data_IF_459867636834
#
_entry.id   IF_459867636834
#
_cell.length_a   1.000
_cell.length_b   1.000
_cell.length_c   1.000
_cell.angle_alpha   90.00
_cell.angle_beta   90.00
_cell.angle_gamma   90.00
#
_symmetry.space_group_name_H-M   'P 1'
#
loop_
_entity.id
_entity.type
_entity.pdbx_description
1 polymer ?
#
# COMPACT_ATOMS: atom_id res chain seq x y z
N UNK A 1 -43.18 36.74 72.97
CA UNK A 1 -44.00 35.48 73.72
C UNK A 1 -44.88 35.24 72.77
N UNK A 2 -44.57 33.55 72.50
CA UNK A 2 -45.63 32.52 71.66
C UNK A 2 -46.89 32.88 71.18
N UNK A 3 -46.94 32.33 69.78
CA UNK A 3 -46.63 30.77 70.16
C UNK A 3 -47.18 30.47 68.46
N UNK A 4 -47.05 29.41 68.18
CA UNK A 4 -46.83 28.69 66.45
C UNK A 4 -48.26 28.26 66.63
N UNK A 5 -49.54 28.43 65.21
CA UNK A 5 -50.06 27.01 65.37
C UNK A 5 -50.47 27.00 63.74
N UNK A 6 -50.34 25.87 62.87
CA UNK A 6 -50.58 25.74 61.77
C UNK A 6 -51.88 24.94 61.05
N UNK A 7 -52.40 25.48 60.20
CA UNK A 7 -52.89 23.95 59.41
C UNK A 7 -52.93 23.78 57.77
N UNK A 8 -52.44 22.45 57.64
CA UNK A 8 -52.92 21.77 56.51
C UNK A 8 -53.11 21.98 55.17
N UNK A 9 -52.12 21.89 54.03
CA UNK A 9 -52.64 20.91 52.67
C UNK A 9 -53.65 21.31 51.88
N UNK A 10 -54.20 22.13 51.22
CA UNK A 10 -55.13 21.31 50.10
C UNK A 10 -54.77 21.83 48.61
N UNK A 11 -55.19 21.24 47.90
CA UNK A 11 -54.66 21.15 46.47
C UNK A 11 -55.26 22.29 45.36
N UNK A 12 -54.48 22.41 44.12
CA UNK A 12 -55.12 22.90 42.75
C UNK A 12 -54.62 24.72 42.90
N UNK A 13 -54.57 24.63 41.51
CA UNK A 13 -54.21 24.19 40.54
C UNK A 13 -54.15 25.01 39.51
N UNK A 14 -53.37 25.36 38.01
CA UNK A 14 -52.93 26.38 37.24
C UNK A 14 -51.94 27.37 37.25
N UNK A 15 -51.13 27.47 36.79
CA UNK A 15 -50.84 26.59 35.03
C UNK A 15 -49.48 26.59 34.76
N UNK A 16 -48.66 25.38 33.90
CA UNK A 16 -47.34 25.21 33.61
C UNK A 16 -47.57 26.24 33.07
N UNK A 17 -46.94 27.00 32.28
CA UNK A 17 -46.49 28.07 30.95
C UNK A 17 -45.36 27.20 30.63
N UNK A 18 -45.24 26.11 30.07
CA UNK A 18 -44.06 25.93 29.59
C UNK A 18 -43.34 27.32 27.96
N UNK A 19 -42.65 28.18 28.30
CA UNK A 19 -41.98 28.58 27.68
C UNK A 19 -41.38 27.97 26.42
N UNK A 20 -41.66 27.74 25.14
CA UNK A 20 -40.43 26.99 24.29
C UNK A 20 -39.09 27.27 24.46
N UNK A 21 -38.23 26.54 24.64
CA UNK A 21 -36.79 26.73 25.05
C UNK A 21 -36.43 26.78 23.23
N UNK A 22 -35.51 27.91 22.93
CA UNK A 22 -35.08 28.43 21.81
C UNK A 22 -34.09 27.27 21.18
N UNK A 23 -34.50 26.44 20.41
CA UNK A 23 -33.67 25.80 19.72
C UNK A 23 -32.16 26.40 19.34
N UNK A 24 -31.30 26.25 20.22
CA UNK A 24 -29.82 25.94 19.61
C UNK A 24 -29.36 25.60 18.26
N UNK A 25 -29.32 26.71 17.47
CA UNK A 25 -28.79 26.64 16.01
C UNK A 25 -27.58 25.53 16.65
N UNK A 26 -27.47 24.71 15.94
CA UNK A 26 -26.29 24.08 16.13
C UNK A 26 -25.37 24.59 14.77
N UNK A 27 -24.63 25.45 14.61
CA UNK A 27 -23.83 25.51 13.86
C UNK A 27 -23.02 24.40 13.44
N UNK A 28 -23.71 23.39 12.20
CA UNK A 28 -22.48 22.81 11.35
C UNK A 28 -21.03 23.53 11.30
N UNK A 29 -19.61 22.99 12.06
CA UNK A 29 -18.67 23.35 11.41
C UNK A 29 -18.39 23.55 9.85
N UNK A 30 -18.42 24.85 9.85
CA UNK A 30 -18.35 25.26 7.86
C UNK A 30 -16.86 24.11 7.29
N UNK A 31 -16.91 23.59 6.59
CA UNK A 31 -16.44 22.44 5.86
C UNK A 31 -15.71 22.99 4.81
N UNK A 32 -14.70 23.31 5.37
CA UNK A 32 -13.35 24.11 4.50
C UNK A 32 -13.16 22.95 3.29
N UNK A 33 -13.32 23.34 2.47
CA UNK A 33 -13.40 22.42 1.00
C UNK A 33 -11.89 21.58 1.01
N UNK A 34 -10.75 22.12 1.46
CA UNK A 34 -9.91 22.10 1.50
C UNK A 34 -8.91 20.83 2.38
N UNK A 35 -9.65 20.30 3.68
CA UNK A 35 -9.70 19.68 4.80
C UNK A 35 -9.12 18.24 4.82
N UNK A 36 -8.17 17.58 4.97
CA UNK A 36 -7.98 16.55 5.18
C UNK A 36 -8.66 15.47 6.03
N UNK A 37 -9.39 14.49 5.30
CA UNK A 37 -9.95 14.11 6.54
C UNK A 37 -9.89 13.40 7.77
N UNK A 38 -10.69 13.39 8.62
CA UNK A 38 -9.82 12.67 9.90
C UNK A 38 -8.88 11.72 9.96
N UNK A 39 -9.36 10.76 9.62
CA UNK A 39 -8.91 9.38 9.42
C UNK A 39 -7.27 9.54 8.67
N UNK A 40 -6.88 10.51 7.92
CA UNK A 40 -5.74 10.71 6.99
C UNK A 40 -4.78 11.87 8.11
N UNK A 41 -5.40 12.67 8.82
CA UNK A 41 -5.39 13.10 9.74
C UNK A 41 -4.63 12.75 10.85
N UNK A 42 -5.49 11.53 11.47
CA UNK A 42 -4.77 10.36 12.55
C UNK A 42 -3.64 9.85 12.19
N UNK A 43 -3.60 9.46 10.88
CA UNK A 43 -2.48 8.63 10.34
C UNK A 43 -0.88 9.51 10.15
N UNK A 44 -1.53 10.93 9.80
CA UNK A 44 -0.27 11.65 9.44
C UNK A 44 0.46 11.96 10.66
N UNK A 45 -0.52 12.15 12.35
CA UNK A 45 0.06 11.83 13.41
C UNK A 45 0.37 10.72 13.49
N UNK A 46 0.24 10.02 13.53
CA UNK A 46 0.64 8.48 14.02
C UNK A 46 1.88 8.38 13.20
N UNK A 47 2.39 8.69 11.88
CA UNK A 47 3.28 8.38 11.25
C UNK A 47 3.80 9.99 11.51
N UNK A 48 4.10 10.61 12.21
CA UNK A 48 4.74 12.09 12.98
C UNK A 48 5.03 11.54 14.25
N UNK A 49 4.65 10.84 15.08
CA UNK A 49 5.45 9.82 16.39
C UNK A 49 7.06 9.26 15.33
N UNK A 50 7.22 9.45 17.04
CA UNK A 50 8.62 8.91 16.85
C UNK A 50 9.11 7.23 16.54
N UNK A 51 9.45 7.20 15.42
CA UNK A 51 9.74 5.70 14.64
C UNK A 51 9.83 4.94 15.50
N UNK A 52 8.98 3.64 15.98
CA UNK A 52 8.70 2.63 16.58
C UNK A 52 10.11 1.89 16.12
N UNK A 53 10.32 1.03 17.47
CA UNK A 53 11.53 0.35 17.42
C UNK A 53 11.96 -0.69 16.28
N UNK A 54 12.69 -1.15 15.40
CA UNK A 54 12.96 -2.13 14.36
C UNK A 54 12.11 -3.12 14.79
N UNK A 55 11.24 -3.68 14.03
CA UNK A 55 10.31 -4.63 13.76
C UNK A 55 10.97 -5.91 14.50
N UNK A 56 10.72 -6.63 15.33
CA UNK A 56 10.97 -8.26 16.14
C UNK A 56 11.67 -8.50 14.99
N UNK A 57 10.45 -9.11 14.27
CA UNK A 57 10.44 -9.99 12.87
C UNK A 57 12.00 -9.30 12.11
N UNK A 58 12.57 -8.32 12.07
CA UNK A 58 13.97 -7.77 11.27
C UNK A 58 15.36 -8.20 12.30
N UNK A 59 14.75 -9.26 13.08
CA UNK A 59 15.97 -9.32 14.37
C UNK A 59 16.84 -9.92 13.65
N UNK A 60 17.90 -9.87 13.86
CA UNK A 60 18.62 -11.27 13.19
C UNK A 60 19.14 -12.45 14.28
N UNK A 61 17.92 -12.82 15.46
CA UNK A 61 17.73 -13.88 16.13
C UNK A 61 16.66 -14.15 15.48
N UNK A 62 16.01 -13.49 15.09
CA UNK A 62 14.54 -14.36 13.68
C UNK A 62 15.24 -15.19 12.26
N UNK A 63 14.71 -16.58 12.69
CA UNK A 63 15.64 -16.86 11.52
C UNK A 63 14.82 -16.56 10.33
N UNK A 64 16.38 -16.04 9.22
CA UNK A 64 15.58 -15.69 7.70
C UNK A 64 15.26 -16.70 6.54
N UNK A 65 13.64 -16.74 6.52
CA UNK A 65 13.06 -18.15 5.84
C UNK A 65 13.06 -17.26 4.14
N UNK A 66 13.45 -18.34 3.17
CA UNK A 66 13.33 -18.08 1.79
C UNK A 66 12.29 -17.16 1.33
N UNK A 67 12.82 -16.37 0.81
CA UNK A 67 11.21 -15.57 -0.04
C UNK A 67 10.93 -16.34 -0.96
N UNK A 68 9.47 -16.14 -1.21
CA UNK A 68 8.69 -16.60 -2.43
C UNK A 68 8.40 -15.21 -3.14
N UNK A 69 8.17 -15.89 -4.92
CA UNK A 69 7.70 -15.22 -5.18
C UNK A 69 6.97 -16.34 -6.62
N UNK A 70 5.22 -16.43 -6.56
CA UNK A 70 4.58 -17.46 -6.73
C UNK A 70 4.97 -18.54 -6.25
N UNK A 71 5.41 -19.53 -6.95
CA UNK A 71 6.04 -21.30 -6.51
C UNK A 71 7.45 -21.13 -6.41
N UNK A 72 8.57 -20.32 -6.90
CA UNK A 72 9.24 -19.89 -6.44
C UNK A 72 10.23 -19.63 -5.62
N UNK A 73 11.20 -19.97 -4.66
CA UNK A 73 11.96 -19.62 -3.79
C UNK A 73 13.06 -19.39 -3.88
N UNK A 74 13.32 -17.74 -3.14
CA UNK A 74 14.99 -17.72 -3.03
C UNK A 74 15.57 -17.35 -1.95
N UNK A 75 16.83 -18.30 -1.66
CA UNK A 75 17.56 -18.42 -0.65
C UNK A 75 17.85 -17.24 0.13
N UNK A 76 18.11 -17.11 1.63
CA UNK A 76 19.07 -16.02 1.96
C UNK A 76 20.68 -15.87 1.18
N UNK A 77 21.00 -14.75 1.00
CA UNK A 77 21.90 -14.78 0.55
C UNK A 77 22.14 -14.89 -0.73
N UNK A 78 21.30 -14.55 -1.55
CA UNK A 78 21.34 -15.13 -3.25
C UNK A 78 20.61 -14.13 -4.07
N UNK A 79 20.87 -14.08 -5.13
CA UNK A 79 20.24 -13.40 -5.90
C UNK A 79 19.39 -14.58 -7.38
N UNK A 80 18.08 -14.19 -7.56
CA UNK A 80 17.71 -15.06 -8.54
C UNK A 80 16.50 -14.05 -9.55
N UNK A 81 16.64 -14.52 -10.48
CA UNK A 81 15.85 -13.74 -11.98
C UNK A 81 15.00 -14.77 -11.85
N UNK A 82 13.75 -14.08 -11.63
CA UNK A 82 12.27 -14.95 -12.02
C UNK A 82 11.34 -14.21 -12.91
N UNK A 83 11.48 -14.98 -14.11
CA UNK A 83 9.89 -14.31 -14.70
C UNK A 83 8.56 -15.30 -13.90
N UNK A 84 7.66 -14.05 -13.71
CA UNK A 84 6.67 -14.17 -13.65
C UNK A 84 5.51 -13.63 -14.38
N UNK A 85 4.63 -14.69 -14.63
CA UNK A 85 3.39 -14.17 -15.30
C UNK A 85 2.23 -13.87 -15.03
N UNK A 86 1.75 -12.41 -15.85
CA UNK A 86 0.62 -11.22 -14.84
C UNK A 86 -0.93 -11.58 -15.17
N UNK A 87 -0.84 -12.61 -16.47
CA UNK A 87 -1.84 -13.35 -16.66
C UNK A 87 -2.41 -14.77 -16.81
N UNK A 88 -3.41 -15.50 -16.15
CA UNK A 88 -2.91 -16.75 -16.77
C UNK A 88 -4.32 -17.08 -18.02
N UNK A 89 -3.47 -17.47 -19.30
CA UNK A 89 -3.79 -17.53 -19.99
C UNK A 89 -3.69 -18.94 -20.87
N UNK A 90 -5.42 -19.17 -21.41
CA UNK A 90 -5.54 -20.65 -21.86
C UNK A 90 -5.33 -20.61 -23.68
N UNK A 91 -5.58 -19.49 -23.57
CA UNK A 91 -5.22 -18.83 -25.22
C UNK A 91 -4.49 -18.04 -25.59
N UNK A 92 -2.96 -17.75 -26.19
CA UNK A 92 -2.88 -16.47 -26.51
C UNK A 92 -1.50 -16.40 -25.78
N UNK A 93 -0.80 -15.48 -26.09
CA UNK A 93 0.65 -14.97 -25.41
C UNK A 93 0.95 -14.64 -23.89
N UNK A 94 1.47 -15.28 -23.28
CA UNK A 94 2.23 -15.39 -22.01
C UNK A 94 1.94 -13.93 -21.92
N UNK A 95 2.12 -13.14 -20.21
CA UNK A 95 2.83 -11.82 -20.21
C UNK A 95 3.56 -12.44 -18.92
N UNK A 96 4.96 -12.69 -19.12
CA UNK A 96 5.83 -12.52 -18.33
C UNK A 96 6.41 -11.40 -18.04
N UNK A 97 6.67 -11.00 -16.73
CA UNK A 97 7.38 -9.74 -16.06
C UNK A 97 8.70 -10.63 -15.16
N UNK A 98 10.39 -10.11 -16.04
CA UNK A 98 11.20 -10.21 -14.97
C UNK A 98 11.40 -9.65 -13.82
N UNK A 99 11.56 -10.69 -12.89
CA UNK A 99 11.71 -9.98 -11.70
C UNK A 99 13.08 -10.62 -11.09
N UNK A 100 14.16 -9.58 -10.63
CA UNK A 100 14.98 -9.87 -10.02
C UNK A 100 15.04 -10.04 -8.83
N UNK A 101 14.88 -11.34 -8.21
CA UNK A 101 14.96 -10.67 -6.26
C UNK A 101 16.44 -10.93 -5.51
N UNK A 102 16.70 -10.26 -4.77
CA UNK A 102 18.11 -9.88 -4.41
C UNK A 102 17.19 -10.21 -2.59
N UNK A 103 18.25 -11.46 -2.24
CA UNK A 103 17.59 -11.70 -0.98
C UNK A 103 18.66 -11.75 0.00
N UNK A 104 18.66 -10.62 1.03
CA UNK A 104 19.55 -10.52 1.98
C UNK A 104 19.82 -11.68 2.79
N UNK A 105 21.31 -11.86 3.43
CA UNK A 105 21.47 -13.00 4.32
C UNK A 105 20.78 -12.69 5.50
N UNK A 106 20.46 -11.36 5.92
CA UNK A 106 19.58 -10.89 7.09
C UNK A 106 18.46 -10.57 7.00
N UNK A 107 17.55 -10.47 7.96
CA UNK A 107 15.94 -10.32 7.79
C UNK A 107 16.33 -8.43 7.91
N UNK A 108 15.03 -8.17 7.56
CA UNK A 108 14.39 -6.59 6.97
C UNK A 108 13.78 -6.34 6.17
N UNK A 109 12.94 -5.69 5.73
CA UNK A 109 12.39 -4.79 4.94
C UNK A 109 12.17 -5.26 3.49
N UNK A 110 10.77 -5.47 3.12
CA UNK A 110 11.05 -5.83 1.55
C UNK A 110 10.97 -4.71 0.66
N UNK A 111 11.66 -4.55 -0.58
CA UNK A 111 11.69 -3.28 -1.20
C UNK A 111 11.35 -3.58 -2.55
N UNK A 112 10.33 -3.00 -3.23
CA UNK A 112 10.04 -3.29 -4.55
C UNK A 112 10.06 -2.05 -5.21
N UNK A 113 10.83 -2.19 -6.64
CA UNK A 113 11.04 -1.29 -7.44
C UNK A 113 10.87 -1.82 -8.86
N UNK A 114 9.80 -1.04 -9.16
CA UNK A 114 8.72 -1.25 -10.54
C UNK A 114 8.97 0.30 -11.75
N UNK A 115 9.57 -0.90 -12.73
CA UNK A 115 9.59 0.31 -14.05
C UNK A 115 8.57 0.12 -15.08
N UNK A 116 8.32 1.42 -16.40
CA UNK A 116 7.36 1.12 -17.39
C UNK A 116 5.95 0.61 -16.44
N UNK A 117 4.93 1.35 -15.68
CA UNK A 117 3.77 0.89 -15.43
C UNK A 117 3.24 1.50 -16.64
N UNK A 118 3.66 2.51 -17.32
CA UNK A 118 3.07 3.88 -18.32
C UNK A 118 4.40 2.94 -19.32
N UNK A 119 3.91 2.44 -20.92
CA UNK A 119 5.26 1.54 -21.70
C UNK A 119 6.14 2.50 -22.45
N UNK A 120 5.06 4.10 -22.29
CA UNK A 120 6.21 5.36 -23.04
C UNK A 120 7.34 6.30 -21.87
N UNK A 121 7.36 5.70 -20.27
CA UNK A 121 8.33 5.99 -19.46
C UNK A 121 9.58 5.28 -19.58
N UNK A 122 10.36 5.63 -20.30
CA UNK A 122 11.80 5.15 -20.55
C UNK A 122 12.77 4.99 -19.17
N UNK A 123 12.63 5.97 -18.46
CA UNK A 123 13.63 6.47 -17.62
C UNK A 123 13.93 5.34 -16.49
N UNK A 124 12.85 5.01 -15.82
CA UNK A 124 12.30 4.08 -14.63
C UNK A 124 13.56 2.45 -15.26
N UNK A 125 12.54 1.88 -16.66
CA UNK A 125 13.60 0.74 -16.98
C UNK A 125 14.84 0.87 -16.85
N UNK A 126 15.05 1.59 -17.59
CA UNK A 126 17.05 2.36 -18.04
C UNK A 126 17.61 2.34 -16.38
N UNK A 127 17.23 2.77 -15.56
CA UNK A 127 17.87 2.93 -14.08
C UNK A 127 17.58 1.59 -13.44
N UNK A 128 16.40 1.05 -13.48
CA UNK A 128 16.22 -0.22 -13.46
C UNK A 128 17.31 -1.28 -13.67
N UNK A 129 17.47 -1.19 -15.11
CA UNK A 129 18.57 -2.06 -15.71
C UNK A 129 19.88 -2.17 -14.94
N UNK A 130 20.14 -0.40 -15.44
CA UNK A 130 21.39 -0.16 -14.40
C UNK A 130 21.59 -0.77 -13.49
N UNK A 131 20.58 -1.06 -12.58
CA UNK A 131 20.84 -1.04 -10.74
C UNK A 131 21.41 -2.70 -10.56
N UNK A 132 20.90 -3.21 -11.94
CA UNK A 132 21.33 -4.99 -12.36
C UNK A 132 22.09 -5.12 -12.63
N UNK A 133 22.82 -3.87 -13.13
CA UNK A 133 24.53 -4.40 -14.00
C UNK A 133 25.48 -5.33 -12.96
N UNK A 134 26.38 -5.71 -13.38
CA UNK A 134 27.68 -7.07 -12.69
C UNK A 134 28.54 -5.22 -12.17
N UNK A 135 28.44 -3.85 -12.16
CA UNK A 135 28.87 -3.40 -11.53
C UNK A 135 28.54 -2.94 -10.68
N UNK A 136 27.36 -2.96 -10.11
CA UNK A 136 26.30 -2.60 -9.04
C UNK A 136 26.11 -3.32 -8.24
N UNK A 137 25.54 -5.07 -9.04
CA UNK A 137 25.03 -5.84 -8.34
C UNK A 137 25.76 -6.98 -7.82
N UNK A 138 26.17 -7.52 -7.43
CA UNK A 138 26.75 -8.83 -6.75
C UNK A 138 27.44 -9.22 -5.59
N UNK A 139 28.42 -10.08 -5.64
CA UNK A 139 29.60 -10.49 -4.40
C UNK A 139 30.37 -9.24 -4.52
N UNK A 140 30.56 -8.63 -3.36
CA UNK A 140 31.79 -7.59 -3.19
C UNK A 140 31.44 -6.67 -3.99
N UNK A 141 29.97 -6.69 -4.64
CA UNK A 141 29.53 -4.87 -4.93
C UNK A 141 28.33 -4.28 -4.34
N UNK A 142 28.27 -2.85 -4.01
CA UNK A 142 27.37 -2.24 -3.55
C UNK A 142 25.79 -2.70 -3.01
N UNK A 143 25.53 -3.57 -4.09
CA UNK A 143 24.39 -4.52 -3.80
C UNK A 143 25.08 -5.94 -3.61
N UNK A 144 25.34 -6.07 -2.56
CA UNK A 144 25.58 -7.84 -2.24
C UNK A 144 24.97 -8.21 -1.30
N UNK A 145 24.12 -9.44 -1.87
CA UNK A 145 23.09 -9.71 -0.91
C UNK A 145 23.69 -11.03 0.50
N UNK A 146 25.16 -11.42 0.64
CA UNK A 146 25.72 -11.30 1.53
C UNK A 146 25.69 -10.27 2.96
N UNK A 147 25.28 -8.60 2.38
CA UNK A 147 25.45 -8.02 3.08
C UNK A 147 24.40 -7.00 3.46
N UNK A 148 23.34 -7.53 2.57
CA UNK A 148 22.25 -6.79 2.47
C UNK A 148 20.99 -7.14 3.53
N UNK A 149 20.40 -6.28 4.06
CA UNK A 149 19.10 -7.12 4.65
C UNK A 149 17.80 -6.47 4.61
N UNK A 150 17.39 -7.94 4.38
CA UNK A 150 15.64 -6.98 3.82
C UNK A 150 15.67 -8.20 2.82
N UNK A 151 14.95 -7.62 1.53
CA UNK A 151 14.78 -8.23 -0.06
C UNK A 151 14.21 -7.41 -0.89
N UNK A 152 14.74 -6.90 -1.91
CA UNK A 152 14.91 -6.37 -3.20
C UNK A 152 14.17 -6.89 -4.30
N UNK A 153 13.05 -6.37 -4.35
CA UNK A 153 12.56 -6.97 -5.94
C UNK A 153 12.70 -5.62 -6.86
N UNK A 154 12.89 -6.42 -8.52
CA UNK A 154 13.35 -5.14 -9.08
C UNK A 154 12.48 -5.76 -10.77
N UNK A 155 11.77 -4.95 -11.20
CA UNK A 155 10.46 -5.21 -12.02
C UNK A 155 10.88 -4.04 -12.94
N UNK A 156 12.00 -4.36 -13.90
CA UNK A 156 12.34 -2.84 -15.28
C UNK A 156 11.07 -2.79 -15.58
N UNK A 157 9.94 -3.88 -16.40
CA UNK A 157 9.11 -2.94 -16.82
C UNK A 157 7.94 -4.00 -16.98
N UNK A 158 6.92 -3.76 -16.09
CA UNK A 158 5.55 -4.17 -15.77
C UNK A 158 4.54 -4.32 -17.14
N UNK A 159 4.73 -2.83 -17.81
CA UNK A 159 3.48 -3.06 -19.26
C UNK A 159 4.14 -3.47 -20.35
N UNK A 160 4.77 -4.98 -20.31
CA UNK A 160 5.56 -5.35 -21.81
C UNK A 160 4.97 -4.80 -22.96
N UNK A 161 3.39 -5.13 -23.06
CA UNK A 161 3.03 -4.67 -24.57
C UNK A 161 2.99 -3.11 -24.74
N UNK A 162 2.91 -2.31 -23.34
CA UNK A 162 2.73 -1.07 -23.44
C UNK A 162 4.13 -0.39 -23.93
N UNK A 163 4.78 -1.38 -23.13
CA UNK A 163 6.49 -0.78 -23.62
C UNK A 163 7.06 -0.79 -24.87
N UNK A 164 6.40 -2.52 -26.07
CA UNK A 164 7.30 -2.15 -26.97
C UNK A 164 6.13 -1.56 -28.12
N UNK A 165 4.99 -0.68 -27.54
CA UNK A 165 4.13 0.31 -28.39
C UNK A 165 4.72 1.69 -27.82
N UNK A 166 5.32 1.42 -27.28
CA UNK A 166 5.83 2.74 -26.48
C UNK A 166 4.49 3.85 -26.34
N UNK A 167 3.83 2.90 -25.60
CA UNK A 167 2.00 3.61 -25.20
C UNK A 167 1.86 3.16 -23.44
N UNK A 168 1.04 4.25 -22.97
CA UNK A 168 0.65 4.41 -21.57
C UNK A 168 -0.33 3.81 -21.08
N UNK A 169 -0.92 3.25 -22.41
CA UNK A 169 -2.16 2.00 -21.98
C UNK A 169 -1.87 0.95 -22.19
N UNK A 170 -2.72 -0.16 -21.41
CA UNK A 170 -2.47 -1.56 -21.41
C UNK A 170 -3.33 -2.05 -23.04
N UNK A 171 -2.88 -3.18 -23.46
CA UNK A 171 -3.68 -3.55 -24.61
C UNK A 171 -5.49 -3.80 -25.02
N UNK A 172 -6.07 -3.35 -24.16
CA UNK A 172 -7.32 -2.69 -23.64
C UNK A 172 -7.45 -1.70 -24.02
N UNK A 173 -6.61 -0.34 -24.03
CA UNK A 173 -6.53 0.61 -24.45
C UNK A 173 -6.89 1.51 -22.70
N UNK A 174 -6.73 0.80 -21.74
CA UNK A 174 -6.77 1.27 -20.15
C UNK A 174 -5.34 1.94 -19.34
N UNK A 175 -5.44 2.74 -18.30
CA UNK A 175 -4.52 3.08 -17.73
C UNK A 175 -4.12 2.34 -16.65
N UNK A 176 -3.14 1.09 -16.69
CA UNK A 176 -3.16 0.78 -15.45
C UNK A 176 -2.88 1.06 -13.85
N UNK A 177 -2.28 2.43 -13.76
CA UNK A 177 -2.19 3.48 -12.81
C UNK A 177 -3.58 4.00 -12.22
N UNK A 178 -4.62 3.23 -12.76
CA UNK A 178 -5.82 3.69 -12.56
C UNK A 178 -6.50 2.42 -11.57
N UNK A 179 -5.96 1.02 -12.11
CA UNK A 179 -7.39 -0.14 -11.65
C UNK A 179 -6.48 -0.50 -10.35
N UNK A 180 -5.81 -0.41 -9.70
CA UNK A 180 -5.24 -0.81 -8.15
C UNK A 180 -6.50 -0.30 -7.54
N UNK A 181 -6.30 -1.73 -6.56
CA UNK A 181 -5.56 -2.72 -6.25
C UNK A 181 -6.44 -3.84 -7.57
N UNK A 182 -7.15 -3.63 -8.12
CA UNK A 182 -7.94 -4.51 -9.31
C UNK A 182 -8.94 -5.65 -8.80
N UNK A 183 -9.32 -6.76 -9.67
CA UNK A 183 -10.48 -7.53 -9.13
C UNK A 183 -9.93 -8.59 -10.72
N UNK A 184 -10.01 -9.75 -10.10
CA UNK A 184 -9.55 -10.61 -10.80
C UNK A 184 -10.70 -11.87 -11.71
N UNK A 185 -12.10 -11.19 -11.44
CA UNK A 185 -12.98 -11.34 -12.37
C UNK A 185 -13.83 -9.95 -13.48
N UNK A 186 -12.83 -9.10 -13.37
CA UNK A 186 -12.47 -8.21 -14.51
C UNK A 186 -11.84 -8.15 -15.48
N UNK A 187 -11.67 -6.86 -16.65
CA UNK A 187 -10.84 -6.53 -17.62
C UNK A 187 -9.42 -7.15 -17.34
N UNK A 188 -8.71 -7.31 -18.66
CA UNK A 188 -7.42 -7.30 -18.66
C UNK A 188 -6.50 -6.48 -17.66
N UNK A 189 -6.93 -5.24 -18.10
CA UNK A 189 -5.86 -3.85 -17.24
C UNK A 189 -6.22 -4.54 -15.76
N UNK A 190 -7.44 -4.66 -15.09
CA UNK A 190 -7.71 -5.14 -13.86
C UNK A 190 -7.55 -6.73 -13.37
N UNK A 191 -7.23 -7.55 -13.99
CA UNK A 191 -6.79 -8.49 -13.64
C UNK A 191 -5.26 -8.67 -13.52
N UNK A 192 -4.33 -7.73 -14.63
CA UNK A 192 -2.87 -7.25 -14.19
C UNK A 192 -2.56 -6.71 -12.83
N UNK A 193 -3.69 -5.82 -12.87
CA UNK A 193 -3.33 -4.95 -11.10
C UNK A 193 -3.70 -5.76 -10.09
N UNK A 194 -4.56 -6.69 -10.09
CA UNK A 194 -5.26 -7.60 -8.62
C UNK A 194 -3.76 -8.67 -8.61
N UNK A 195 -3.39 -9.32 -9.47
CA UNK A 195 -1.82 -10.12 -9.47
C UNK A 195 -0.93 -9.59 -9.18
N UNK A 196 -0.46 -8.59 -9.78
CA UNK A 196 0.27 -7.06 -9.36
C UNK A 196 0.44 -6.78 -7.64
N UNK A 197 -1.11 -6.49 -7.09
CA UNK A 197 -1.15 -5.92 -5.51
C UNK A 197 -1.22 -7.17 -5.01
N UNK A 198 -1.50 -8.35 -5.34
CA UNK A 198 -1.60 -9.50 -4.23
C UNK A 198 -0.31 -10.42 -4.49
N UNK A 199 0.19 -10.60 -5.16
CA UNK A 199 1.58 -11.39 -5.43
C UNK A 199 3.24 -10.28 -5.28
N UNK A 200 2.90 -9.65 -5.54
CA UNK A 200 4.14 -8.41 -5.53
C UNK A 200 4.35 -7.68 -5.13
N UNK A 201 3.47 -6.96 -4.69
CA UNK A 201 3.27 -5.30 -4.08
C UNK A 201 2.61 -6.17 -2.38
N UNK A 202 2.80 -6.79 -2.02
CA UNK A 202 2.19 -7.67 -0.87
C UNK A 202 3.50 -8.28 -0.27
#
# INVERSE_FOLDING_TARGET
MDSEETPKSSKKGGGNVRVPRAKRRRHQPIKVSNQIPTSRRKEIEKALEEPSSTPKSWSRTSGWKSHRIGRKLVKPGTIRQIEYDLMDIEIGESWPIPITVIHGSRPGPVVTLIGALHGNELVGPLALTYLQSHAILGEDKPIDPTTVAGTIRIIPIVNMPGYRRRSRYMTDGRDLNRFFPGKEDSNTTSRVANRLWNEIFS
#
